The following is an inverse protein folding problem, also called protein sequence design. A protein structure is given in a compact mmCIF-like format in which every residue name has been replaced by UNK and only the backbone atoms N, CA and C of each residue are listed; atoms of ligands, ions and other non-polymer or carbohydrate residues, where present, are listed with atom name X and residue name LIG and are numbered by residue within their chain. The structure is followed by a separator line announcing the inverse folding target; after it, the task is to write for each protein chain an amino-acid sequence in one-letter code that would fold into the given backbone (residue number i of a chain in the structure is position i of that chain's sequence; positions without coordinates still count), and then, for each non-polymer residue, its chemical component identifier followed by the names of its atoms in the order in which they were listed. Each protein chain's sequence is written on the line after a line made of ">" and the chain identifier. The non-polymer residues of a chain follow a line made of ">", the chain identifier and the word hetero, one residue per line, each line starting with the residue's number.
data_IF_341160528687
#
_entry.id   IF_341160528687
#
_cell.length_a   1.000
_cell.length_b   1.000
_cell.length_c   1.000
_cell.angle_alpha   90.00
_cell.angle_beta   90.00
_cell.angle_gamma   90.00
#
_symmetry.space_group_name_H-M   'P 1'
#
loop_
_entity.id
_entity.type
_entity.pdbx_description
1 polymer ?
#
# COMPACT_ATOMS: atom_id res chain seq x y z
N UNK A 1 -16.81 -12.01 6.61
CA UNK A 1 -15.19 -12.23 6.23
C UNK A 1 -15.51 -12.51 5.24
N UNK A 2 -14.06 -11.57 4.16
CA UNK A 2 -14.21 -11.86 2.87
C UNK A 2 -12.45 -11.76 3.09
N UNK A 3 -11.61 -12.92 3.24
CA UNK A 3 -10.36 -13.37 3.23
C UNK A 3 -9.91 -13.41 1.57
N UNK A 4 -8.60 -13.05 1.61
CA UNK A 4 -7.78 -13.15 0.22
C UNK A 4 -6.52 -14.54 0.53
N UNK A 5 -6.59 -15.36 0.09
CA UNK A 5 -5.52 -15.93 0.20
C UNK A 5 -4.26 -15.38 -1.19
N UNK A 6 -3.52 -15.18 0.07
CA UNK A 6 -1.58 -15.00 -1.28
C UNK A 6 -0.83 -16.07 -1.16
N UNK A 7 -0.08 -16.20 -2.16
CA UNK A 7 0.64 -17.22 -2.52
C UNK A 7 2.22 -17.14 -2.52
N UNK A 8 2.54 -17.23 -1.06
CA UNK A 8 4.21 -16.64 -0.65
C UNK A 8 5.13 -18.22 -1.23
N UNK A 9 6.26 -17.06 -1.85
CA UNK A 9 7.38 -18.19 -2.16
C UNK A 9 8.21 -18.33 -0.50
N UNK A 10 8.40 -19.07 -0.06
CA UNK A 10 9.59 -18.94 1.14
C UNK A 10 10.54 -20.37 0.99
N UNK A 11 12.06 -19.87 0.66
CA UNK A 11 12.43 -21.08 0.25
C UNK A 11 12.20 -21.47 -1.16
N UNK A 12 12.20 -22.90 -1.18
CA UNK A 12 11.37 -23.88 -2.36
C UNK A 12 10.10 -23.87 -2.18
N UNK A 13 9.68 -23.14 -1.17
CA UNK A 13 7.76 -24.03 -0.52
C UNK A 13 7.25 -22.80 -1.11
N UNK A 14 6.37 -23.26 -1.35
CA UNK A 14 4.66 -21.88 -1.91
C UNK A 14 3.78 -22.68 -0.84
N UNK A 15 3.53 -21.13 -0.14
CA UNK A 15 2.78 -21.38 1.02
C UNK A 15 1.87 -20.58 1.04
N UNK A 16 0.52 -20.88 1.21
CA UNK A 16 -0.74 -20.22 1.27
C UNK A 16 -0.92 -18.90 2.34
N UNK A 17 -0.95 -17.91 2.27
CA UNK A 17 -0.99 -17.26 3.34
C UNK A 17 -2.61 -16.63 3.24
N UNK A 18 -3.30 -16.97 4.06
CA UNK A 18 -4.53 -16.17 4.57
C UNK A 18 -4.43 -14.90 4.95
N UNK A 19 -4.83 -13.56 4.21
CA UNK A 19 -4.94 -12.20 4.49
C UNK A 19 -6.51 -12.20 4.64
N UNK A 20 -6.59 -11.81 5.96
CA UNK A 20 -7.99 -11.74 6.08
C UNK A 20 -7.96 -9.92 6.05
N UNK A 21 -9.07 -9.42 5.52
CA UNK A 21 -9.23 -8.03 5.63
C UNK A 21 -10.11 -7.54 7.32
N UNK A 22 -9.36 -7.28 7.78
CA UNK A 22 -9.86 -6.37 9.01
C UNK A 22 -10.74 -5.38 8.85
N UNK A 23 -12.15 -5.43 9.88
CA UNK A 23 -13.48 -4.65 9.61
C UNK A 23 -13.15 -3.64 9.88
N UNK A 24 -14.02 -2.53 10.25
CA UNK A 24 -14.08 -1.12 10.56
C UNK A 24 -13.63 -1.29 11.65
N UNK A 25 -14.69 -2.03 12.58
CA UNK A 25 -14.90 -2.54 14.09
C UNK A 25 -13.50 -3.39 14.59
N UNK A 26 -12.37 -4.03 13.66
CA UNK A 26 -11.59 -4.53 14.30
C UNK A 26 -9.95 -3.25 14.14
N UNK A 27 -10.65 -2.45 12.71
CA UNK A 27 -9.17 -1.60 12.63
C UNK A 27 -9.63 -0.81 14.03
N UNK A 28 -10.80 -0.69 14.36
CA UNK A 28 -11.12 0.38 15.36
C UNK A 28 -10.72 0.16 16.97
N UNK A 29 -10.92 -1.45 17.12
CA UNK A 29 -10.53 -1.80 18.22
C UNK A 29 -8.94 -1.75 18.54
N UNK A 30 -8.46 -2.01 17.36
CA UNK A 30 -7.03 -2.59 17.35
C UNK A 30 -6.17 -1.09 17.53
N UNK A 31 -6.67 0.12 16.85
CA UNK A 31 -6.07 1.19 16.85
C UNK A 31 -6.57 2.27 17.99
N UNK A 32 -7.73 2.25 18.69
CA UNK A 32 -8.47 3.10 19.54
C UNK A 32 -7.60 3.05 20.81
N UNK A 33 -7.13 1.88 21.17
CA UNK A 33 -6.22 1.67 23.14
C UNK A 33 -4.67 2.09 22.88
N UNK A 34 -4.19 2.84 21.04
CA UNK A 34 -2.46 3.06 20.95
C UNK A 34 -2.56 4.24 21.57
N UNK A 35 -1.25 4.63 21.64
CA UNK A 35 -0.75 5.91 21.69
C UNK A 35 -0.75 6.68 20.20
N UNK A 36 -0.61 8.21 20.87
CA UNK A 36 -0.43 8.68 19.83
C UNK A 36 0.55 8.92 19.11
N UNK A 37 1.86 8.83 19.68
CA UNK A 37 3.61 7.91 19.20
C UNK A 37 3.44 6.72 18.29
N UNK A 38 3.18 5.71 18.93
CA UNK A 38 2.62 4.48 18.67
C UNK A 38 1.98 4.26 16.98
N UNK A 39 0.76 5.61 16.52
CA UNK A 39 0.31 5.85 15.60
C UNK A 39 1.35 6.01 14.58
N UNK A 40 2.13 7.17 14.84
CA UNK A 40 2.81 7.40 14.14
C UNK A 40 3.95 6.85 13.68
N UNK A 41 4.25 6.18 14.60
CA UNK A 41 5.25 5.46 13.72
C UNK A 41 4.93 4.13 13.49
N UNK A 42 3.86 3.75 13.39
CA UNK A 42 3.56 2.97 12.07
C UNK A 42 3.23 3.62 11.06
N UNK A 43 2.86 4.98 11.17
CA UNK A 43 2.28 5.47 9.57
C UNK A 43 3.96 5.67 8.75
N UNK A 44 4.95 6.05 9.77
CA UNK A 44 6.47 6.09 9.34
C UNK A 44 7.06 4.72 9.15
N UNK A 45 6.45 3.40 9.51
CA UNK A 45 6.63 2.13 9.11
C UNK A 45 6.02 1.95 7.63
N UNK A 46 4.52 2.12 7.28
CA UNK A 46 3.98 2.06 6.77
C UNK A 46 4.35 2.93 5.32
N UNK A 47 4.53 4.42 5.51
CA UNK A 47 5.62 5.23 4.49
C UNK A 47 6.58 4.37 4.05
N UNK A 48 7.45 4.19 4.98
CA UNK A 48 8.81 3.52 4.14
C UNK A 48 8.79 2.73 3.61
N UNK A 49 7.61 1.58 3.93
CA UNK A 49 7.80 0.28 2.69
C UNK A 49 7.26 0.29 1.38
N UNK A 50 6.10 1.82 1.42
CA UNK A 50 5.34 2.06 0.46
C UNK A 50 6.20 2.65 -0.90
N UNK A 51 7.27 3.67 -0.26
CA UNK A 51 8.29 4.11 -1.43
C UNK A 51 9.41 2.92 -1.48
N UNK A 52 9.38 1.74 -0.79
CA UNK A 52 10.15 0.49 -1.05
C UNK A 52 9.75 0.14 -2.70
N UNK A 53 8.10 -0.55 -2.67
CA UNK A 53 7.06 -0.95 -2.90
C UNK A 53 6.77 -0.16 -4.39
N UNK A 54 6.67 1.46 -4.29
CA UNK A 54 6.35 2.30 -5.40
C UNK A 54 6.65 1.55 -6.79
N UNK A 55 8.39 1.95 -7.15
CA UNK A 55 8.75 1.19 -8.19
C UNK A 55 8.66 -0.01 -8.71
N UNK A 56 7.95 -1.42 -7.78
CA UNK A 56 7.60 -2.62 -8.19
C UNK A 56 5.84 -2.13 -8.67
N UNK A 57 5.25 -1.40 -8.00
CA UNK A 57 3.81 -1.25 -8.66
C UNK A 57 3.65 -0.30 -9.88
N UNK A 58 4.64 0.28 -10.22
CA UNK A 58 4.82 1.40 -11.34
C UNK A 58 5.12 0.06 -12.72
N UNK A 59 6.26 -0.91 -12.08
CA UNK A 59 6.63 -1.58 -13.22
C UNK A 59 5.78 -2.48 -13.77
N UNK A 60 4.17 -2.94 -12.80
CA UNK A 60 3.49 -3.88 -13.02
C UNK A 60 2.14 -3.01 -13.54
N UNK A 61 2.42 -1.50 -13.51
CA UNK A 61 1.48 -0.47 -14.08
C UNK A 61 1.84 -0.61 -15.43
N UNK A 62 3.26 0.01 -15.62
CA UNK A 62 3.76 -0.37 -17.11
C UNK A 62 3.13 -1.56 -17.68
N UNK A 63 3.68 -2.94 -17.44
CA UNK A 63 3.66 -4.14 -18.00
C UNK A 63 2.33 -4.78 -17.95
N UNK A 64 1.27 -3.47 -17.58
CA UNK A 64 -0.35 -3.59 -17.83
C UNK A 64 -0.91 -4.63 -16.83
N UNK A 65 -0.57 -5.60 -15.85
CA UNK A 65 -0.97 -6.04 -14.70
C UNK A 65 -1.69 -5.24 -13.72
N UNK A 66 -1.47 -4.09 -13.28
CA UNK A 66 -2.22 -3.48 -12.77
C UNK A 66 -2.26 -2.05 -13.58
N UNK A 67 -3.96 -1.48 -13.29
CA UNK A 67 -4.21 -0.39 -13.74
C UNK A 67 -4.48 0.93 -12.39
N UNK A 68 -4.23 2.07 -12.58
CA UNK A 68 -4.58 3.19 -11.56
C UNK A 68 -6.23 3.16 -11.64
N UNK A 69 -7.11 2.92 -10.08
CA UNK A 69 -8.39 3.17 -9.96
C UNK A 69 -8.72 4.89 -10.61
N UNK A 70 -9.75 4.83 -10.72
CA UNK A 70 -10.04 6.42 -10.62
C UNK A 70 -9.66 7.16 -9.14
N UNK A 71 -9.34 8.48 -9.46
CA UNK A 71 -8.94 9.06 -8.19
C UNK A 71 -9.83 9.50 -7.85
N UNK A 72 -10.15 9.68 -6.11
CA UNK A 72 -11.12 10.12 -5.72
C UNK A 72 -11.63 11.83 -5.48
N UNK A 73 -12.78 11.47 -5.89
CA UNK A 73 -13.21 13.19 -6.38
C UNK A 73 -12.96 14.26 -5.19
N UNK A 74 -12.20 14.98 -6.34
CA UNK A 74 -11.15 16.20 -5.21
C UNK A 74 -9.96 15.95 -4.99
N UNK A 75 -9.42 14.93 -5.37
CA UNK A 75 -7.77 14.66 -5.53
C UNK A 75 -7.70 15.26 -6.77
N UNK A 76 -6.91 16.87 -6.62
CA UNK A 76 -6.30 17.67 -7.96
C UNK A 76 -4.65 16.87 -7.41
N UNK A 77 -4.59 15.93 -8.67
CA UNK A 77 -3.07 15.66 -8.96
C UNK A 77 -2.24 16.95 -9.31
N UNK A 78 -1.58 17.31 -8.27
CA UNK A 78 -0.53 18.50 -8.86
C UNK A 78 0.93 17.31 -9.50
N UNK A 79 0.57 17.96 -11.08
CA UNK A 79 1.05 17.78 -11.87
C UNK A 79 2.49 17.97 -11.57
N UNK A 80 3.53 16.72 -11.48
CA UNK A 80 4.58 16.80 -11.29
C UNK A 80 5.70 17.36 -12.67
N UNK A 81 5.67 18.61 -12.82
CA UNK A 81 5.74 19.45 -13.68
C UNK A 81 7.26 19.48 -13.55
N UNK A 82 8.37 18.59 -13.81
CA UNK A 82 9.51 18.56 -13.32
C UNK A 82 10.24 18.81 -14.90
N UNK A 83 10.09 20.13 -15.52
CA UNK A 83 10.45 20.48 -16.62
C UNK A 83 11.60 20.78 -16.22
N UNK A 84 12.88 19.93 -16.50
CA UNK A 84 14.39 20.06 -16.45
C UNK A 84 14.68 21.05 -17.88
N UNK A 85 14.84 22.21 -17.34
CA UNK A 85 15.83 23.02 -18.36
C UNK A 85 17.13 22.51 -18.32
N UNK A 86 17.15 21.80 -19.63
CA UNK A 86 19.09 21.27 -19.63
C UNK A 86 18.80 22.93 -20.70
N UNK A 87 20.28 23.05 -20.71
CA UNK A 87 20.76 24.49 -21.43
C UNK A 87 20.71 24.35 -22.82
#
# INVERSE_FOLDING_TARGET
>A
MTGAYLRAKRGDKFENIEVEHLTDEEIKEKFLQRSPEELVNWMIMLCQHLRYLDPLLRDLERDGILARGPAPAGMDTAADDTTSSEV
#
